data_IF_693381058970
#
_entry.id   IF_693381058970
#
_cell.length_a   1.000
_cell.length_b   1.000
_cell.length_c   1.000
_cell.angle_alpha   90.00
_cell.angle_beta   90.00
_cell.angle_gamma   90.00
#
_symmetry.space_group_name_H-M   'P 1'
#
loop_
_entity.id
_entity.type
_entity.pdbx_description
1 polymer ?
#
# COMPACT_ATOMS: atom_id res chain seq x y z
N UNK A 1 6.58 -22.64 5.04
CA UNK A 1 5.85 -21.36 5.36
C UNK A 1 5.58 -20.63 4.04
N UNK A 2 4.58 -19.53 3.65
CA UNK A 2 4.41 -19.09 2.40
C UNK A 2 4.18 -17.34 3.13
N UNK A 3 5.41 -16.62 2.80
CA UNK A 3 5.71 -15.32 3.49
C UNK A 3 4.91 -14.85 2.89
N UNK A 4 4.23 -13.30 3.56
CA UNK A 4 3.28 -12.70 3.41
C UNK A 4 3.67 -11.18 3.50
N UNK A 5 3.48 -10.48 2.52
CA UNK A 5 3.69 -8.99 2.69
C UNK A 5 2.64 -7.76 2.65
N UNK A 6 2.80 -6.60 3.31
CA UNK A 6 2.19 -5.54 2.85
C UNK A 6 2.72 -4.65 1.68
N UNK A 7 1.88 -4.50 0.85
CA UNK A 7 2.03 -3.46 -0.54
C UNK A 7 1.00 -2.26 -0.22
N UNK A 8 1.87 -1.10 -0.17
CA UNK A 8 0.71 0.73 0.08
C UNK A 8 0.69 1.09 -1.54
N UNK A 9 -0.11 1.30 -1.87
CA UNK A 9 -0.24 2.50 -3.20
C UNK A 9 -0.69 3.71 -2.57
N UNK A 10 0.82 4.53 -2.59
CA UNK A 10 0.25 6.15 -2.00
C UNK A 10 -0.70 7.06 -3.10
N UNK A 11 -1.41 7.95 -1.90
CA UNK A 11 -2.38 9.12 -2.78
C UNK A 11 -1.84 9.17 -3.94
N UNK A 12 -0.39 9.81 -4.19
CA UNK A 12 0.10 10.27 -5.39
C UNK A 12 -0.05 9.32 -6.86
N UNK A 13 -0.06 8.01 -6.42
CA UNK A 13 -0.13 6.82 -7.52
C UNK A 13 -1.40 6.04 -7.44
N UNK A 14 -2.26 6.53 -6.92
CA UNK A 14 -3.64 6.38 -7.11
C UNK A 14 -4.16 7.78 -7.89
N UNK A 15 -3.73 9.05 -7.37
CA UNK A 15 -4.20 9.86 -8.71
C UNK A 15 -3.72 10.18 -9.77
N UNK A 16 -2.44 9.11 -10.00
CA UNK A 16 -1.84 8.80 -11.37
C UNK A 16 -2.73 7.74 -12.31
N UNK A 17 -3.57 7.10 -11.43
CA UNK A 17 -4.19 6.14 -11.95
C UNK A 17 -3.52 5.05 -11.69
N UNK A 18 -2.31 4.81 -11.23
CA UNK A 18 -1.44 3.44 -11.04
C UNK A 18 -1.43 2.30 -10.56
N UNK A 19 -2.98 2.52 -10.23
CA UNK A 19 -3.02 1.33 -9.46
C UNK A 19 -2.81 -0.24 -10.13
N UNK A 20 -3.96 0.02 -10.83
CA UNK A 20 -4.10 -1.64 -12.03
C UNK A 20 -2.48 -1.78 -12.78
N UNK A 21 -1.42 -0.43 -12.78
CA UNK A 21 -0.40 -1.24 -13.29
C UNK A 21 0.49 -1.83 -12.11
N UNK A 22 0.52 -1.41 -10.60
CA UNK A 22 1.53 -1.87 -9.33
C UNK A 22 -0.02 -3.46 -9.25
N UNK A 23 -0.49 -3.51 -9.26
CA UNK A 23 -1.17 -4.48 -8.80
C UNK A 23 -0.98 -5.99 -10.30
N UNK A 24 -1.11 -5.33 -11.69
CA UNK A 24 -0.71 -6.21 -12.65
C UNK A 24 0.99 -6.45 -12.77
N UNK A 25 1.72 -5.45 -11.81
CA UNK A 25 3.16 -5.92 -11.86
C UNK A 25 3.37 -7.12 -10.55
N UNK A 26 2.73 -6.93 -10.12
CA UNK A 26 3.13 -7.78 -8.88
C UNK A 26 2.23 -9.64 -8.99
N UNK A 27 1.16 -9.33 -9.53
CA UNK A 27 0.74 -10.69 -9.95
C UNK A 27 1.64 -11.61 -11.46
N UNK A 28 2.25 -10.21 -12.57
CA UNK A 28 3.26 -11.06 -13.50
C UNK A 28 3.88 -11.75 -12.60
N UNK A 29 5.06 -10.86 -11.19
CA UNK A 29 6.04 -11.86 -10.96
C UNK A 29 5.65 -12.89 -9.84
N UNK A 30 4.23 -13.52 -9.41
CA UNK A 30 3.69 -14.62 -9.45
C UNK A 30 3.35 -14.34 -7.60
N UNK A 31 3.25 -13.50 -7.42
CA UNK A 31 2.71 -12.91 -6.04
C UNK A 31 1.14 -13.33 -6.32
N UNK A 32 0.28 -13.26 -5.29
CA UNK A 32 -0.81 -13.98 -5.03
C UNK A 32 -1.77 -12.83 -4.12
N UNK A 33 -1.98 -11.99 -4.64
CA UNK A 33 -2.90 -10.58 -3.41
C UNK A 33 -4.21 -11.55 -3.17
N UNK A 34 -3.72 -11.52 -1.90
CA UNK A 34 -4.78 -12.48 -0.46
C UNK A 34 -5.62 -11.66 0.00
N UNK A 35 -5.46 -10.08 -0.30
CA UNK A 35 -6.39 -9.32 0.19
C UNK A 35 -6.33 -8.06 -0.22
N UNK A 36 -7.21 -7.00 -0.70
CA UNK A 36 -6.79 -5.65 -1.01
C UNK A 36 -8.24 -4.77 -0.32
N UNK A 37 -7.46 -3.70 0.01
CA UNK A 37 -8.82 -2.50 0.66
C UNK A 37 -8.43 -1.36 0.34
N UNK A 38 -9.09 -0.28 -0.33
CA UNK A 38 -9.05 1.19 0.00
C UNK A 38 -8.95 1.82 1.01
N UNK A 39 -8.45 2.79 1.45
CA UNK A 39 -8.37 3.80 2.63
C UNK A 39 -8.27 5.31 1.97
N UNK A 40 -9.30 5.93 2.34
CA UNK A 40 -9.05 7.32 2.69
C UNK A 40 -8.85 7.81 4.33
N UNK A 41 -7.28 8.09 4.17
CA UNK A 41 -7.34 8.20 5.63
C UNK A 41 -7.57 9.85 6.23
N UNK A 42 -7.92 10.11 6.76
CA UNK A 42 -7.91 11.25 7.76
C UNK A 42 -6.64 11.97 8.12
N UNK A 43 -6.19 13.24 8.19
CA UNK A 43 -5.07 13.38 8.57
C UNK A 43 -4.22 12.93 9.94
N UNK A 44 -5.74 12.65 10.92
CA UNK A 44 -5.24 12.35 11.97
C UNK A 44 -5.11 10.62 12.28
N UNK A 45 -5.79 9.83 10.73
CA UNK A 45 -5.50 8.26 10.79
C UNK A 45 -4.03 8.14 10.17
N UNK A 46 -3.78 8.77 9.22
CA UNK A 46 -2.51 9.40 8.83
C UNK A 46 -1.09 9.07 9.78
N UNK A 47 -1.25 10.24 10.55
CA UNK A 47 -0.59 10.60 11.60
C UNK A 47 -0.02 9.38 12.79
N UNK A 48 -1.52 8.85 13.14
CA UNK A 48 -1.16 7.70 13.84
C UNK A 48 -0.48 6.73 13.29
N UNK A 49 -0.82 6.11 11.69
CA UNK A 49 -0.65 5.22 11.20
C UNK A 49 0.98 5.02 10.91
N UNK A 50 1.32 6.30 10.96
CA UNK A 50 2.99 6.99 10.80
C UNK A 50 4.29 6.97 11.84
N UNK A 51 3.34 7.53 13.12
CA UNK A 51 3.69 8.03 13.94
C UNK A 51 4.72 6.82 14.87
N UNK A 52 4.22 5.28 14.48
CA UNK A 52 5.29 4.07 14.79
C UNK A 52 6.57 4.57 13.99
N UNK A 53 7.09 5.13 13.23
CA UNK A 53 8.23 5.93 12.48
C UNK A 53 8.46 7.09 12.98
N UNK A 54 7.82 8.00 13.71
CA UNK A 54 8.10 9.60 13.52
C UNK A 54 9.61 9.68 14.33
N UNK A 55 10.27 8.70 14.57
CA UNK A 55 11.99 8.58 15.24
C UNK A 55 12.52 7.96 14.07
N UNK A 56 11.90 8.00 12.36
CA UNK A 56 12.94 7.10 11.74
C UNK A 56 13.28 8.72 10.93
N UNK A 57 14.43 8.63 10.33
CA UNK A 57 15.24 9.78 9.38
C UNK A 57 15.11 9.87 7.71
#
# INVERSE_FOLDING_TARGET
>A
MTEKSLFIVKPDAVARNLVGEVISRFERKGFKILKLKMFTFTQEQAENFYGVHKDKP
#
